data_IF_749082798338
#
_entry.id   IF_749082798338
#
_cell.length_a   1.000
_cell.length_b   1.000
_cell.length_c   1.000
_cell.angle_alpha   90.00
_cell.angle_beta   90.00
_cell.angle_gamma   90.00
#
_symmetry.space_group_name_H-M   'P 1'
#
loop_
_entity.id
_entity.type
_entity.pdbx_description
1 polymer ?
#
# COMPACT_ATOMS: atom_id res chain seq x y z
N UNK A 1 -21.08 21.89 -4.77
CA UNK A 1 -20.29 20.92 -4.52
C UNK A 1 -20.52 19.85 -2.99
N UNK A 2 -20.28 18.83 -2.98
CA UNK A 2 -20.73 18.01 -1.85
C UNK A 2 -20.54 18.46 -0.77
N UNK A 3 -20.60 18.41 0.80
CA UNK A 3 -20.39 18.41 2.16
C UNK A 3 -19.68 17.34 2.35
N UNK A 4 -19.69 16.06 1.07
CA UNK A 4 -19.15 15.07 2.58
C UNK A 4 -17.47 15.41 2.19
N UNK A 5 -16.54 14.92 3.17
CA UNK A 5 -14.94 15.19 3.36
C UNK A 5 -14.46 13.51 2.82
N UNK A 6 -13.21 14.07 2.55
CA UNK A 6 -12.61 13.09 1.89
C UNK A 6 -12.11 12.15 2.66
N UNK A 7 -12.23 11.45 3.05
CA UNK A 7 -11.93 10.64 4.12
C UNK A 7 -10.44 9.32 4.22
N UNK A 8 -10.35 8.64 4.50
CA UNK A 8 -9.69 7.36 4.78
C UNK A 8 -10.56 6.12 5.52
N UNK A 9 -10.96 5.08 5.39
CA UNK A 9 -11.44 3.99 6.54
C UNK A 9 -10.55 3.50 7.43
N UNK A 10 -9.20 3.44 7.25
CA UNK A 10 -7.83 2.89 8.06
C UNK A 10 -7.54 4.11 9.01
N UNK A 11 -7.28 5.42 8.55
CA UNK A 11 -7.72 6.44 9.67
C UNK A 11 -8.51 6.48 10.19
N UNK A 12 -9.89 6.05 9.76
CA UNK A 12 -11.66 6.08 11.13
C UNK A 12 -10.91 4.87 12.37
N UNK A 13 -10.57 4.18 11.44
CA UNK A 13 -9.73 2.83 12.33
C UNK A 13 -9.41 3.37 13.84
N UNK A 14 -8.35 3.60 13.29
CA UNK A 14 -7.24 4.07 13.79
C UNK A 14 -7.44 5.27 15.12
N UNK A 15 -8.35 6.04 14.60
CA UNK A 15 -8.92 6.74 15.53
C UNK A 15 -10.06 6.84 16.59
N UNK A 16 -10.37 5.23 16.68
CA UNK A 16 -11.12 4.65 17.58
C UNK A 16 -10.37 4.38 18.86
N UNK A 17 -11.44 4.82 19.96
CA UNK A 17 -10.96 4.07 21.82
C UNK A 17 -10.50 2.87 21.59
N UNK A 18 -10.99 1.69 20.68
CA UNK A 18 -10.46 0.54 20.67
C UNK A 18 -9.05 0.03 20.39
N UNK A 19 -8.50 1.02 18.84
CA UNK A 19 -6.67 1.11 18.78
C UNK A 19 -6.11 2.17 19.91
N UNK A 20 -6.67 3.07 20.87
CA UNK A 20 -5.83 3.24 21.74
C UNK A 20 -5.65 2.18 23.09
N UNK A 21 -6.93 1.51 23.50
CA UNK A 21 -6.46 0.29 23.80
C UNK A 21 -5.71 -0.55 23.80
N UNK A 22 -5.36 -0.95 22.29
CA UNK A 22 -4.52 -1.43 21.62
C UNK A 22 -3.22 -1.30 22.35
N UNK A 23 -2.55 -0.08 21.77
CA UNK A 23 -1.78 0.43 22.48
C UNK A 23 -0.75 0.84 23.47
N UNK A 24 -2.17 0.97 24.23
CA UNK A 24 -2.12 0.80 25.88
C UNK A 24 -1.49 -0.70 26.63
N UNK A 25 -2.15 -1.33 25.97
CA UNK A 25 -1.60 -3.22 25.56
C UNK A 25 0.08 -3.33 25.52
N UNK A 26 0.28 -2.63 24.57
CA UNK A 26 1.45 -2.47 23.68
C UNK A 26 2.82 -1.86 25.10
N UNK A 27 2.01 -0.50 25.37
CA UNK A 27 2.49 0.36 26.73
C UNK A 27 3.67 -0.93 27.47
N UNK A 28 2.46 -1.62 28.21
CA UNK A 28 2.97 -2.40 28.91
C UNK A 28 3.55 -3.62 28.72
N UNK A 29 4.24 -3.83 27.41
CA UNK A 29 4.92 -4.90 27.17
C UNK A 29 6.52 -4.63 26.36
N UNK A 30 7.16 -3.77 27.32
CA UNK A 30 8.78 -3.12 26.66
C UNK A 30 9.54 -4.59 26.83
N UNK A 31 10.93 -4.01 25.70
CA UNK A 31 10.32 -3.17 25.01
C UNK A 31 9.76 -2.95 23.58
N UNK A 32 8.94 -1.96 23.57
CA UNK A 32 7.78 -2.06 22.61
C UNK A 32 8.11 -1.27 21.42
N UNK A 33 7.68 -1.30 20.06
CA UNK A 33 7.67 -0.61 18.93
C UNK A 33 6.61 -0.67 18.08
N UNK A 34 6.02 0.66 18.10
CA UNK A 34 4.61 0.58 17.35
C UNK A 34 4.78 0.76 15.73
N UNK A 35 4.90 0.16 14.90
CA UNK A 35 4.89 0.43 13.64
C UNK A 35 3.27 0.52 12.53
N UNK A 36 3.22 2.10 12.97
CA UNK A 36 1.78 2.53 12.40
C UNK A 36 1.73 2.66 10.49
N UNK A 37 0.55 2.70 9.89
CA UNK A 37 0.81 2.52 8.45
C UNK A 37 0.25 4.16 8.28
N UNK A 38 1.02 4.65 7.39
CA UNK A 38 0.94 6.04 6.44
C UNK A 38 -0.60 6.34 6.23
N UNK A 39 -1.26 5.73 6.41
CA UNK A 39 -3.22 5.72 5.90
C UNK A 39 -3.70 5.76 7.66
N UNK A 40 -2.81 6.58 8.47
CA UNK A 40 -3.64 7.49 9.59
C UNK A 40 -3.29 8.64 9.62
N UNK A 41 -4.03 9.50 10.59
CA UNK A 41 -3.75 10.61 10.69
C UNK A 41 -2.93 11.17 11.54
N UNK A 42 -2.25 12.20 11.61
CA UNK A 42 -1.27 13.24 12.06
C UNK A 42 -1.37 12.98 13.87
N UNK A 43 -2.57 13.16 13.84
CA UNK A 43 -3.57 13.30 15.61
C UNK A 43 -2.97 12.12 16.04
N UNK A 44 -3.34 10.77 15.05
CA UNK A 44 -2.86 9.47 16.09
C UNK A 44 -1.71 9.56 16.09
N UNK A 45 -1.24 9.83 14.82
CA UNK A 45 0.74 8.98 14.82
C UNK A 45 1.31 10.12 16.30
N UNK A 46 0.59 11.40 16.64
CA UNK A 46 1.19 11.98 17.42
C UNK A 46 0.61 11.07 18.74
N UNK A 47 -0.67 10.75 19.52
CA UNK A 47 -1.07 10.19 20.27
C UNK A 47 -0.35 9.00 20.31
N UNK A 48 -0.25 8.12 19.04
CA UNK A 48 0.73 6.34 19.48
C UNK A 48 1.93 6.77 19.84
N UNK A 49 2.77 7.92 19.13
CA UNK A 49 4.06 8.19 19.82
C UNK A 49 4.77 8.78 21.33
N UNK A 50 3.54 9.23 21.49
CA UNK A 50 3.49 9.46 22.90
C UNK A 50 3.32 8.83 24.04
N UNK A 51 2.48 7.28 23.93
CA UNK A 51 2.66 6.41 24.46
C UNK A 51 3.05 5.34 24.17
N UNK A 52 3.60 4.95 23.20
CA UNK A 52 4.74 3.56 23.13
C UNK A 52 5.69 4.40 21.48
N UNK A 53 7.07 4.50 21.61
CA UNK A 53 7.35 5.03 20.63
C UNK A 53 7.20 3.84 19.16
N UNK A 54 6.73 5.01 17.93
CA UNK A 54 6.24 4.83 16.94
C UNK A 54 7.17 5.38 15.93
N UNK A 55 7.06 4.28 14.49
CA UNK A 55 7.75 4.29 13.39
C UNK A 55 6.12 4.26 12.65
N UNK A 56 6.45 5.05 11.18
CA UNK A 56 5.32 5.17 10.65
C UNK A 56 6.27 4.44 9.24
N UNK A 57 5.30 3.40 8.29
CA UNK A 57 5.58 2.63 7.60
C UNK A 57 4.19 2.89 6.10
N UNK A 58 4.46 2.35 5.23
CA UNK A 58 4.11 2.38 3.82
C UNK A 58 3.74 0.33 3.44
N UNK A 59 3.44 0.14 2.51
CA UNK A 59 3.51 -1.10 2.25
C UNK A 59 4.25 -1.72 1.58
N UNK A 60 6.02 -0.84 1.14
CA UNK A 60 6.41 -1.33 0.26
C UNK A 60 7.34 -1.44 1.48
N UNK A 61 7.64 -0.72 2.70
CA UNK A 61 8.43 -0.60 3.76
C UNK A 61 8.14 -1.61 4.96
N UNK A 62 6.88 -1.76 5.45
CA UNK A 62 6.15 -2.49 6.42
C UNK A 62 7.78 -3.71 6.84
N UNK A 63 7.93 -4.68 5.69
CA UNK A 63 8.28 -6.15 6.05
C UNK A 63 9.88 -5.51 6.72
N UNK A 64 10.89 -4.57 5.78
CA UNK A 64 11.59 -4.30 6.07
C UNK A 64 11.89 -3.74 7.68
N UNK A 65 10.80 -2.93 7.54
CA UNK A 65 11.00 -2.07 8.91
C UNK A 65 10.89 -2.73 9.98
N UNK A 66 10.10 -3.95 10.03
CA UNK A 66 9.54 -4.95 10.88
C UNK A 66 10.61 -5.93 11.20
N UNK A 67 11.51 -6.65 10.27
CA UNK A 67 13.02 -7.09 10.42
C UNK A 67 13.92 -6.32 10.82
N UNK A 68 14.74 -5.47 10.66
CA UNK A 68 15.52 -4.21 10.71
C UNK A 68 15.21 -4.54 12.24
N UNK A 69 13.74 -3.84 12.62
CA UNK A 69 13.53 -3.49 13.83
C UNK A 69 14.27 -4.66 15.06
N UNK A 70 13.43 -5.42 14.85
CA UNK A 70 13.97 -6.82 15.37
C UNK A 70 15.04 -7.57 15.22
N UNK A 71 15.91 -7.03 14.35
CA UNK A 71 17.21 -6.95 14.18
C UNK A 71 18.29 -6.36 14.92
N UNK A 72 17.68 -4.96 15.43
CA UNK A 72 18.41 -3.74 16.32
C UNK A 72 18.01 -3.61 17.47
N UNK A 73 16.87 -4.76 17.73
CA UNK A 73 16.59 -3.91 19.40
C UNK A 73 16.34 -5.56 19.72
N UNK A 74 17.33 -5.90 20.72
CA UNK A 74 16.86 -7.52 21.20
C UNK A 74 15.21 -7.64 21.92
N UNK A 75 14.81 -8.44 21.90
CA UNK A 75 13.58 -8.99 22.41
C UNK A 75 12.37 -7.80 21.90
N UNK A 76 12.45 -7.37 21.05
CA UNK A 76 11.54 -6.19 20.95
C UNK A 76 10.04 -6.84 20.49
N UNK A 77 9.38 -6.21 21.40
CA UNK A 77 7.69 -6.34 20.43
C UNK A 77 7.28 -5.60 19.98
N UNK A 78 6.94 -5.91 18.42
CA UNK A 78 6.31 -5.43 17.49
C UNK A 78 5.01 -4.94 16.93
N UNK A 79 4.31 -3.87 17.48
CA UNK A 79 2.84 -3.79 16.92
C UNK A 79 2.33 -2.83 15.53
N UNK A 80 1.65 -3.40 15.27
CA UNK A 80 1.75 -3.16 13.84
C UNK A 80 0.22 -3.40 13.74
N UNK A 81 -0.46 -1.58 13.01
CA UNK A 81 -1.64 -1.50 12.38
C UNK A 81 -1.92 0.42 12.02
N UNK A 82 -3.24 0.43 11.62
CA UNK A 82 -4.33 0.18 11.96
C UNK A 82 -5.04 -1.27 11.05
N UNK A 83 -4.38 -1.58 9.67
CA UNK A 83 -4.66 -2.74 8.73
C UNK A 83 -4.51 -4.40 9.31
N UNK A 84 -5.79 -4.66 9.88
CA UNK A 84 -5.64 -6.07 10.07
C UNK A 84 -5.43 -6.97 8.80
N UNK A 85 -5.87 -6.69 7.86
CA UNK A 85 -5.41 -7.72 6.69
C UNK A 85 -4.17 -7.82 6.64
N UNK A 86 -3.64 -6.70 6.33
CA UNK A 86 -2.31 -6.35 6.56
C UNK A 86 -1.35 -7.11 7.07
N UNK A 87 -1.72 -6.70 8.86
CA UNK A 87 -1.32 -7.18 9.98
C UNK A 87 -1.09 -8.75 9.36
N UNK A 88 -2.47 -9.50 9.56
CA UNK A 88 -2.22 -10.70 9.39
C UNK A 88 -1.50 -11.98 8.18
N UNK A 89 -1.37 -10.94 7.39
CA UNK A 89 -0.62 -11.30 6.31
C UNK A 89 0.93 -10.97 6.28
N UNK A 90 1.34 -10.17 6.94
CA UNK A 90 2.31 -9.92 6.93
C UNK A 90 2.90 -11.01 8.43
N UNK A 91 2.40 -11.50 8.98
CA UNK A 91 2.15 -12.98 10.05
C UNK A 91 2.20 -13.98 9.04
N UNK A 92 1.51 -14.55 8.54
CA UNK A 92 1.03 -15.63 7.28
C UNK A 92 2.78 -15.63 6.47
N UNK A 93 3.22 -14.67 6.24
CA UNK A 93 4.43 -14.22 5.41
C UNK A 93 5.49 -14.68 6.26
N UNK A 94 5.53 -13.93 7.34
CA UNK A 94 6.83 -14.65 8.08
C UNK A 94 6.78 -15.61 8.88
N UNK A 95 5.49 -16.49 8.95
CA UNK A 95 5.23 -18.08 9.12
C UNK A 95 5.78 -18.65 7.93
N UNK A 96 5.79 -18.37 6.80
CA UNK A 96 5.95 -19.19 5.39
C UNK A 96 7.64 -18.89 5.20
N UNK A 97 8.40 -17.75 5.46
CA UNK A 97 9.61 -17.77 6.16
C UNK A 97 10.14 -18.52 7.15
N UNK A 98 9.37 -19.27 7.72
CA UNK A 98 10.02 -20.40 8.75
C UNK A 98 10.33 -21.77 7.48
N UNK A 99 9.77 -21.88 6.91
CA UNK A 99 9.74 -23.37 5.59
C UNK A 99 11.27 -22.84 4.99
N UNK A 100 11.74 -21.43 4.86
CA UNK A 100 12.60 -21.68 3.78
C UNK A 100 14.11 -21.70 4.19
N UNK A 101 15.02 -22.01 3.49
CA UNK A 101 16.67 -22.19 4.06
C UNK A 101 17.09 -20.75 4.74
N UNK A 102 18.02 -20.95 5.38
CA UNK A 102 18.85 -19.31 6.34
C UNK A 102 19.39 -18.68 5.11
N UNK A 103 19.86 -19.10 3.68
CA UNK A 103 20.37 -18.63 2.95
C UNK A 103 19.37 -17.61 2.13
N UNK A 104 17.71 -18.49 1.79
CA UNK A 104 17.17 -17.55 1.18
C UNK A 104 16.48 -16.65 1.86
N UNK A 105 16.48 -16.91 3.52
CA UNK A 105 15.91 -15.79 4.24
C UNK A 105 16.67 -14.59 4.71
N UNK A 106 18.32 -14.91 4.44
CA UNK A 106 19.64 -14.13 4.05
C UNK A 106 19.26 -12.92 3.34
N UNK A 107 18.99 -13.55 1.83
CA UNK A 107 18.32 -12.61 0.94
C UNK A 107 17.68 -11.27 1.22
N UNK A 108 16.26 -11.81 1.80
CA UNK A 108 15.48 -10.50 2.28
C UNK A 108 16.32 -9.65 3.43
N UNK A 109 16.73 -10.79 4.30
CA UNK A 109 17.28 -9.35 5.28
C UNK A 109 18.33 -10.45 5.85
N UNK A 110 19.79 -9.95 6.04
CA UNK A 110 20.80 -10.42 6.11
C UNK A 110 21.38 -10.35 7.81
N UNK A 111 20.35 -9.79 8.64
CA UNK A 111 20.73 -10.83 10.07
C UNK A 111 19.78 -11.51 10.43
N UNK A 112 18.76 -11.62 9.86
CA UNK A 112 17.56 -12.81 10.18
C UNK A 112 18.02 -14.16 9.42
N UNK A 113 17.32 -15.50 10.63
CA UNK A 113 17.58 -16.96 9.76
C UNK A 113 16.58 -17.66 10.33
N UNK A 114 15.86 -18.59 9.89
CA UNK A 114 14.71 -19.87 10.68
C UNK A 114 14.54 -19.22 11.86
N UNK A 115 15.36 -19.21 12.85
CA UNK A 115 15.36 -19.29 14.48
C UNK A 115 14.62 -18.12 14.82
N UNK A 116 15.52 -16.67 14.62
CA UNK A 116 15.28 -15.43 14.11
C UNK A 116 13.59 -15.33 13.80
N UNK A 117 13.21 -15.60 12.80
CA UNK A 117 11.76 -15.48 12.46
C UNK A 117 10.52 -16.55 13.50
N UNK A 118 10.87 -17.76 14.27
CA UNK A 118 10.56 -18.08 14.92
C UNK A 118 10.68 -17.25 15.88
N UNK A 119 11.09 -16.28 16.71
CA UNK A 119 11.54 -15.88 17.97
C UNK A 119 10.54 -14.49 17.47
N UNK A 120 10.47 -13.63 16.38
CA UNK A 120 9.85 -12.81 16.23
C UNK A 120 8.12 -12.76 15.91
N UNK A 121 7.94 -14.25 15.87
CA UNK A 121 6.34 -14.55 15.21
C UNK A 121 5.54 -14.32 16.45
N UNK A 122 5.96 -14.96 17.94
CA UNK A 122 5.26 -14.80 18.89
C UNK A 122 5.11 -13.07 19.53
N UNK A 123 6.06 -12.28 19.20
CA UNK A 123 6.25 -10.74 19.52
C UNK A 123 5.97 -10.24 18.35
N UNK A 124 5.04 -10.32 17.48
CA UNK A 124 4.41 -9.60 16.46
C UNK A 124 3.00 -9.67 16.53
N UNK A 125 2.48 -8.54 17.39
CA UNK A 125 0.83 -8.21 17.30
C UNK A 125 0.65 -6.78 16.46
N UNK A 126 -0.78 -7.22 15.69
CA UNK A 126 -1.41 -6.46 14.91
C UNK A 126 -2.69 -6.21 15.40
N UNK A 127 -3.19 -4.84 15.42
CA UNK A 127 -4.73 -4.75 15.58
C UNK A 127 -5.54 -5.00 14.56
N UNK A 128 -6.55 -5.81 15.28
CA UNK A 128 -7.64 -6.32 14.47
C UNK A 128 -8.60 -5.97 13.67
N UNK A 129 -9.17 -4.68 14.08
CA UNK A 129 -10.37 -4.44 13.92
C UNK A 129 -10.27 -2.88 13.00
N UNK A 130 -9.20 -2.98 11.59
CA UNK A 130 -9.49 -2.19 10.91
C UNK A 130 -9.05 -2.23 9.27
N UNK A 131 -9.72 -2.16 8.29
CA UNK A 131 -9.24 -2.90 6.89
C UNK A 131 -9.64 -1.25 6.05
N UNK A 132 -9.53 -1.57 5.02
CA UNK A 132 -9.55 -1.12 3.42
C UNK A 132 -10.57 -1.41 3.06
N UNK A 133 -11.60 -0.38 3.21
CA UNK A 133 -13.22 -0.93 2.46
C UNK A 133 -12.82 -1.27 0.79
N UNK A 134 -11.66 -0.61 -0.11
CA UNK A 134 -11.42 -1.13 -1.37
C UNK A 134 -10.46 -2.52 -1.07
N UNK A 135 -9.90 -2.90 -0.50
CA UNK A 135 -9.14 -4.59 -0.49
C UNK A 135 -10.51 -5.41 -0.07
N UNK A 136 -11.10 -4.78 0.61
CA UNK A 136 -12.09 -5.84 1.77
C UNK A 136 -12.75 -6.27 0.46
N UNK A 137 -12.81 -5.80 -0.60
CA UNK A 137 -13.70 -6.38 -1.78
C UNK A 137 -13.23 -7.59 -2.57
N UNK A 138 -11.97 -8.39 -2.11
CA UNK A 138 -11.00 -9.22 -2.65
C UNK A 138 -11.52 -10.41 -1.79
N UNK A 139 -12.79 -10.75 -1.32
CA UNK A 139 -12.85 -11.69 0.07
C UNK A 139 -13.06 -12.85 -1.05
N UNK A 140 -13.85 -13.87 -0.45
CA UNK A 140 -14.11 -14.90 -0.82
C UNK A 140 -14.50 -15.58 -2.15
N UNK A 141 -15.66 -14.69 -2.85
CA UNK A 141 -16.64 -15.08 -3.83
C UNK A 141 -15.96 -13.92 -5.12
N UNK A 142 -14.73 -13.51 -5.05
CA UNK A 142 -13.50 -12.87 -5.31
C UNK A 142 -12.53 -13.98 -5.86
N UNK A 143 -12.29 -14.79 -4.88
CA UNK A 143 -10.84 -15.56 -4.91
C UNK A 143 -11.38 -17.15 -5.71
N UNK A 144 -13.14 -17.79 -5.10
CA UNK A 144 -13.63 -18.58 -6.14
C UNK A 144 -13.69 -18.46 -7.55
N UNK A 145 -14.22 -16.84 -8.00
CA UNK A 145 -14.48 -16.56 -9.59
C UNK A 145 -12.91 -16.76 -9.72
N UNK A 146 -11.54 -16.22 -9.47
CA UNK A 146 -10.69 -16.29 -9.88
C UNK A 146 -10.13 -17.69 -10.18
N UNK A 147 -10.04 -18.63 -9.08
CA UNK A 147 -10.20 -20.39 -9.19
C UNK A 147 -10.63 -21.23 -10.37
N UNK A 148 -12.21 -20.56 -10.48
CA UNK A 148 -12.94 -20.95 -11.88
C UNK A 148 -12.51 -20.62 -12.85
N UNK A 149 -12.03 -19.10 -13.20
CA UNK A 149 -11.80 -18.36 -14.52
C UNK A 149 -10.38 -18.07 -15.02
N UNK A 150 -10.07 -17.81 -14.14
CA UNK A 150 -8.29 -17.51 -14.42
C UNK A 150 -7.36 -18.50 -13.49
N UNK A 151 -7.70 -20.16 -13.61
CA UNK A 151 -6.17 -20.77 -12.81
C UNK A 151 -5.43 -21.05 -13.63
N UNK A 152 -4.52 -20.48 -14.30
CA UNK A 152 -3.77 -20.56 -15.39
C UNK A 152 -2.90 -18.83 -15.48
N UNK A 153 -3.87 -18.12 -14.77
CA UNK A 153 -3.50 -16.56 -15.06
C UNK A 153 -2.05 -16.45 -13.75
N UNK A 154 -1.24 -15.54 -14.18
CA UNK A 154 -0.56 -14.98 -13.47
C UNK A 154 -1.27 -14.06 -12.22
N UNK A 155 -1.15 -14.84 -10.78
CA UNK A 155 -1.55 -13.99 -9.24
C UNK A 155 -1.39 -13.28 -8.69
N UNK A 156 -1.51 -11.70 -8.52
CA UNK A 156 -0.51 -10.96 -8.18
C UNK A 156 -1.71 -10.41 -6.66
N UNK A 157 -1.29 -9.98 -5.40
CA UNK A 157 -1.29 -9.28 -4.59
C UNK A 157 -1.38 -8.35 -3.56
N UNK A 158 -1.76 -7.40 -3.68
CA UNK A 158 -1.34 -6.94 -2.18
C UNK A 158 -1.66 -6.95 -1.02
N UNK A 159 -0.77 -6.65 0.29
CA UNK A 159 -0.77 -6.86 1.80
C UNK A 159 -1.95 -6.56 2.70
N UNK A 160 -2.50 -5.59 1.62
CA UNK A 160 -4.22 -5.07 2.28
C UNK A 160 -5.20 -5.75 2.39
N UNK A 161 -5.17 -7.41 0.76
CA UNK A 161 -6.09 -8.30 0.68
C UNK A 161 -6.39 -8.72 1.74
N UNK A 162 -7.91 -9.67 1.89
CA UNK A 162 -8.04 -10.95 2.65
C UNK A 162 -7.10 -11.98 2.60
N UNK A 163 -7.13 -12.39 3.52
CA UNK A 163 -6.34 -14.06 3.58
C UNK A 163 -6.15 -14.83 2.66
N UNK A 164 -7.85 -14.58 2.46
CA UNK A 164 -8.15 -15.68 1.27
C UNK A 164 -7.03 -15.49 0.11
N UNK A 165 -7.39 -14.41 -0.23
CA UNK A 165 -6.44 -13.85 -1.97
C UNK A 165 -5.15 -13.29 -1.80
N UNK A 166 -4.14 -13.45 -0.90
CA UNK A 166 -3.42 -13.43 0.16
C UNK A 166 -2.46 -14.81 -0.05
N UNK A 167 -3.45 -15.71 -0.04
CA UNK A 167 -2.82 -17.58 0.00
C UNK A 167 -3.22 -17.53 -1.54
N UNK A 168 -3.86 -17.16 -2.08
CA UNK A 168 -4.26 -17.98 -3.52
C UNK A 168 -2.79 -17.06 -4.33
N UNK A 169 -2.71 -15.82 -4.23
CA UNK A 169 -1.25 -15.25 -5.13
C UNK A 169 0.20 -15.90 -4.51
N UNK A 170 0.27 -16.20 -3.07
CA UNK A 170 1.06 -16.96 -2.32
C UNK A 170 1.35 -18.40 -2.74
N UNK A 171 0.04 -19.03 -3.19
CA UNK A 171 0.45 -20.43 -3.64
C UNK A 171 0.81 -20.52 -5.25
N UNK A 172 0.40 -18.88 -5.90
CA UNK A 172 1.17 -19.02 -7.37
C UNK A 172 2.21 -18.68 -7.50
N UNK A 173 2.78 -17.73 -6.09
CA UNK A 173 3.93 -17.50 -6.55
C UNK A 173 4.96 -18.68 -6.02
N UNK A 174 5.01 -19.60 -5.09
CA UNK A 174 5.38 -20.89 -5.10
C UNK A 174 5.69 -21.43 -6.45
N UNK A 175 4.76 -21.52 -7.66
CA UNK A 175 4.95 -21.98 -8.76
C UNK A 175 5.61 -20.98 -9.45
N UNK A 176 6.17 -20.01 -9.35
CA UNK A 176 6.54 -18.98 -10.28
C UNK A 176 5.54 -18.09 -10.84
N UNK A 177 4.20 -18.19 -10.72
CA UNK A 177 3.30 -17.60 -11.56
C UNK A 177 2.72 -16.69 -10.36
N UNK A 178 3.06 -15.85 -9.50
CA UNK A 178 2.55 -14.98 -8.70
C UNK A 178 3.39 -14.13 -7.93
N UNK A 179 3.29 -12.83 -7.59
CA UNK A 179 3.81 -12.03 -6.54
C UNK A 179 3.09 -11.08 -5.45
N UNK A 180 3.36 -11.62 -4.36
CA UNK A 180 3.04 -10.64 -3.06
C UNK A 180 3.78 -9.72 -2.46
N UNK A 181 2.89 -7.96 -2.40
CA UNK A 181 3.76 -7.23 -2.12
C UNK A 181 3.02 -5.98 -2.28
N UNK A 182 4.23 -4.92 -2.32
CA UNK A 182 3.47 -3.43 -2.61
C UNK A 182 3.02 -3.39 -4.10
N UNK A 183 2.20 -1.67 -4.39
CA UNK A 183 1.80 -1.76 -6.04
C UNK A 183 2.92 -1.58 -6.67
N UNK A 184 4.49 -1.79 -6.20
CA UNK A 184 5.53 -1.56 -6.88
C UNK A 184 6.27 -3.13 -7.62
N UNK A 185 5.85 -4.00 -6.55
CA UNK A 185 6.33 -5.36 -6.49
C UNK A 185 5.59 -5.86 -7.49
N UNK A 186 4.23 -5.88 -7.63
CA UNK A 186 2.82 -5.84 -8.71
C UNK A 186 4.09 -5.55 -10.30
N UNK A 187 4.06 -4.83 -9.97
CA UNK A 187 4.06 -3.56 -11.72
C UNK A 187 5.59 -4.15 -11.88
N UNK A 188 6.76 -4.44 -11.03
CA UNK A 188 8.23 -5.30 -11.22
C UNK A 188 7.56 -6.17 -11.96
N UNK A 189 6.85 -7.59 -11.18
CA UNK A 189 6.36 -8.47 -11.70
C UNK A 189 5.94 -8.99 -13.10
N UNK A 190 5.46 -7.87 -13.17
CA UNK A 190 4.81 -8.04 -14.65
C UNK A 190 5.70 -7.84 -15.66
N UNK A 191 6.50 -6.36 -15.55
CA UNK A 191 7.86 -5.97 -16.33
C UNK A 191 8.46 -7.19 -16.48
N UNK A 192 8.80 -7.75 -15.69
CA UNK A 192 9.11 -9.22 -15.83
C UNK A 192 8.68 -10.66 -16.29
N UNK A 193 7.56 -10.79 -16.40
CA UNK A 193 7.60 -11.79 -16.90
C UNK A 193 6.79 -11.17 -18.59
N UNK A 194 6.16 -9.83 -18.74
CA UNK A 194 6.72 -9.52 -20.40
C UNK A 194 7.75 -9.56 -20.45
N UNK A 195 8.80 -9.03 -20.12
CA UNK A 195 10.27 -9.11 -20.58
C UNK A 195 10.83 -10.15 -21.13
N UNK A 196 10.22 -11.78 -20.03
CA UNK A 196 11.12 -12.91 -20.26
C UNK A 196 10.05 -13.35 -21.71
N UNK A 197 8.62 -13.36 -21.84
CA UNK A 197 7.82 -13.40 -23.16
C UNK A 197 8.47 -13.16 -23.74
N UNK A 198 9.14 -11.74 -23.96
CA UNK A 198 9.95 -11.22 -25.09
C UNK A 198 10.96 -12.01 -25.85
N UNK A 199 11.58 -11.97 -24.83
CA UNK A 199 13.16 -12.95 -24.83
C UNK A 199 13.13 -14.00 -25.50
N UNK A 200 11.43 -14.58 -24.74
CA UNK A 200 10.99 -16.15 -25.09
C UNK A 200 11.18 -16.12 -27.36
N UNK A 201 10.95 -14.83 -27.59
CA UNK A 201 10.70 -14.72 -29.09
C UNK A 201 9.90 -15.36 -29.29
N UNK A 202 8.14 -15.91 -29.08
CA UNK A 202 7.21 -16.80 -29.69
C UNK A 202 5.93 -16.20 -29.06
N UNK A 203 5.35 -15.98 -29.88
CA UNK A 203 3.47 -15.71 -29.76
C UNK A 203 3.17 -16.55 -28.44
N UNK A 204 2.60 -15.07 -27.43
CA UNK A 204 2.15 -15.82 -25.89
C UNK A 204 0.78 -14.82 -25.54
N UNK A 205 0.26 -15.30 -24.74
CA UNK A 205 -1.04 -14.57 -24.27
C UNK A 205 -0.88 -14.30 -22.23
N UNK A 206 -0.24 -13.49 -22.08
CA UNK A 206 -0.25 -13.54 -20.64
C UNK A 206 -1.13 -12.68 -20.35
N UNK A 207 -1.83 -13.51 -19.11
CA UNK A 207 -3.10 -12.79 -18.28
C UNK A 207 -2.32 -12.65 -17.04
N UNK A 208 -2.93 -11.87 -16.43
CA UNK A 208 -2.22 -11.04 -14.81
C UNK A 208 -3.99 -10.69 -14.25
N UNK A 209 -3.94 -11.82 -13.15
CA UNK A 209 -5.27 -11.23 -12.37
C UNK A 209 -4.31 -10.30 -10.80
N UNK A 210 -5.10 -8.95 -10.76
CA UNK A 210 -4.19 -8.20 -9.82
C UNK A 210 -5.69 -8.32 -8.73
N UNK A 211 -5.04 -8.63 -7.69
CA UNK A 211 -5.58 -8.09 -5.91
C UNK A 211 -5.33 -6.95 -5.87
N UNK A 212 -5.42 -6.15 -6.62
CA UNK A 212 -4.95 -4.70 -5.68
C UNK A 212 -6.29 -3.60 -6.54
N UNK A 213 -6.02 -2.39 -6.06
CA UNK A 213 -6.78 -1.25 -6.37
C UNK A 213 -6.53 -0.47 -8.15
N UNK A 214 -7.44 -0.73 -8.57
CA UNK A 214 -7.55 -0.43 -10.15
C UNK A 214 -6.37 0.65 -10.76
N UNK A 215 -6.20 1.85 -9.81
CA UNK A 215 -5.53 2.83 -9.64
C UNK A 215 -4.26 2.42 -10.46
N UNK A 216 -3.49 1.02 -10.48
CA UNK A 216 -2.70 1.04 -11.25
C UNK A 216 -2.79 0.46 -12.51
N UNK A 217 -3.62 0.81 -13.62
CA UNK A 217 -4.01 0.73 -14.22
C UNK A 217 -3.19 1.33 -15.35
N UNK A 218 -3.04 2.53 -15.62
CA UNK A 218 -2.37 3.31 -16.48
C UNK A 218 -0.95 3.15 -16.09
N UNK A 219 -0.06 3.10 -14.57
CA UNK A 219 1.10 2.24 -14.50
C UNK A 219 1.17 1.69 -15.27
N UNK A 220 0.23 0.44 -15.25
CA UNK A 220 0.74 -0.92 -15.80
C UNK A 220 1.13 -0.87 -17.35
N UNK A 221 -0.39 -0.20 -18.07
CA UNK A 221 -0.70 -0.16 -19.31
C UNK A 221 1.13 0.83 -20.11
N UNK A 222 1.09 1.54 -19.09
CA UNK A 222 2.67 2.52 -19.90
C UNK A 222 3.92 1.97 -20.06
N UNK A 223 4.32 1.12 -18.28
CA UNK A 223 5.06 0.00 -18.36
C UNK A 223 5.04 -0.89 -19.42
N UNK A 224 3.67 -1.53 -19.61
CA UNK A 224 3.79 -2.84 -20.74
C UNK A 224 3.60 -2.44 -22.35
N UNK A 225 3.41 -1.27 -22.31
CA UNK A 225 3.76 -0.50 -23.89
C UNK A 225 4.70 0.01 -24.14
N UNK A 226 5.62 0.59 -23.24
CA UNK A 226 7.17 0.46 -23.47
C UNK A 226 8.07 -0.11 -23.81
N UNK A 227 7.56 -1.25 -22.75
CA UNK A 227 8.21 -2.75 -23.23
C UNK A 227 7.77 -3.36 -24.71
N UNK A 228 6.75 -3.29 -24.83
CA UNK A 228 6.05 -3.58 -26.18
C UNK A 228 6.69 -3.25 -27.70
N UNK A 229 7.36 -2.08 -27.53
CA UNK A 229 7.02 -1.37 -28.27
C UNK A 229 8.65 -1.14 -28.67
N UNK A 230 9.44 -1.63 -27.65
CA UNK A 230 11.13 -1.35 -27.69
C UNK A 230 11.21 -2.51 -28.29
N UNK A 231 10.57 -3.89 -28.65
CA UNK A 231 10.99 -4.86 -28.91
C UNK A 231 10.01 -5.14 -31.06
N UNK A 232 9.30 -3.99 -30.68
CA UNK A 232 8.81 -3.68 -32.46
C UNK A 232 9.74 -4.14 -33.41
N UNK A 233 10.95 -3.59 -33.22
CA UNK A 233 12.33 -3.03 -34.27
C UNK A 233 12.74 -4.48 -35.16
N UNK A 234 12.88 -5.45 -34.27
CA UNK A 234 13.22 -6.77 -34.61
C UNK A 234 12.56 -8.24 -34.09
N UNK A 235 11.28 -7.93 -33.91
CA UNK A 235 10.75 -9.44 -33.58
C UNK A 235 9.01 -9.09 -34.58
N UNK A 236 8.82 -10.54 -35.44
CA UNK A 236 7.79 -10.56 -35.67
C UNK A 236 6.49 -11.12 -34.73
N UNK A 237 6.72 -11.85 -33.29
CA UNK A 237 6.20 -12.15 -32.63
C UNK A 237 4.70 -11.64 -32.17
N UNK A 238 3.81 -12.11 -31.79
CA UNK A 238 2.27 -11.45 -31.37
C UNK A 238 2.42 -11.58 -29.36
N UNK A 239 2.71 -10.96 -28.96
CA UNK A 239 2.40 -11.08 -27.52
C UNK A 239 1.42 -10.46 -27.18
N UNK A 240 0.38 -10.53 -26.41
CA UNK A 240 -0.71 -10.51 -25.81
C UNK A 240 -0.57 -10.23 -24.69
N UNK A 241 -1.46 -9.17 -23.83
CA UNK A 241 -0.96 -9.24 -21.83
C UNK A 241 -2.65 -8.52 -21.68
N UNK A 242 -3.08 -9.58 -21.18
CA UNK A 242 -4.41 -8.81 -20.58
C UNK A 242 -4.63 -8.60 -19.14
N UNK A 243 -4.93 -7.83 -18.59
CA UNK A 243 -4.85 -7.40 -17.17
C UNK A 243 -6.21 -7.26 -16.77
N UNK A 244 -6.57 -8.00 -15.16
CA UNK A 244 -8.24 -8.56 -15.33
C UNK A 244 -7.70 -7.79 -13.89
N UNK A 245 -8.71 -6.78 -13.52
CA UNK A 245 -9.50 -6.43 -12.16
C UNK A 245 -10.66 -6.83 -11.64
N UNK A 246 -10.41 -8.00 -10.97
CA UNK A 246 -11.57 -8.55 -10.23
C UNK A 246 -12.73 -7.91 -9.81
N UNK A 247 -12.76 -6.62 -9.01
CA UNK A 247 -13.62 -5.87 -8.95
C UNK A 247 -14.11 -4.46 -9.15
N UNK A 248 -13.53 -4.51 -10.26
CA UNK A 248 -13.50 -2.66 -11.12
C UNK A 248 -14.25 -3.24 -12.18
N UNK A 249 -15.13 -2.95 -12.46
CA UNK A 249 -15.97 -3.11 -13.60
C UNK A 249 -15.78 -1.92 -14.43
N UNK A 250 -15.40 -1.01 -13.63
CA UNK A 250 -15.34 0.57 -14.62
C UNK A 250 -14.17 1.12 -15.09
N UNK A 251 -12.94 -0.58 -14.60
CA UNK A 251 -11.51 -0.33 -15.28
C UNK A 251 -11.72 -0.65 -17.00
N UNK A 252 -12.84 -1.52 -17.12
CA UNK A 252 -12.65 -2.18 -18.61
C UNK A 252 -13.09 -1.36 -19.69
N UNK A 253 -11.63 -1.15 -20.44
CA UNK A 253 -11.21 -0.33 -21.43
C UNK A 253 -10.65 -0.98 -22.36
N UNK A 254 -11.51 -0.54 -23.59
CA UNK A 254 -11.00 -1.53 -25.09
C UNK A 254 -9.85 -0.85 -25.01
N UNK A 255 -8.34 -0.80 -25.38
CA UNK A 255 -7.36 0.20 -26.19
C UNK A 255 -7.81 0.20 -27.65
N UNK A 256 -8.47 1.32 -28.19
CA UNK A 256 -8.82 1.59 -29.93
C UNK A 256 -7.73 1.31 -30.50
N UNK A 257 -8.07 -0.10 -31.23
CA UNK A 257 -7.34 -0.02 -32.79
C UNK A 257 -8.31 0.70 -33.93
N UNK A 258 -9.13 0.60 -34.00
CA UNK A 258 -10.47 1.02 -34.81
C UNK A 258 -11.60 1.26 -33.93
N UNK A 259 -12.34 2.85 -34.40
CA UNK A 259 -13.50 3.39 -33.86
C UNK A 259 -14.59 2.69 -33.78
N UNK A 260 -15.04 3.38 -32.49
CA UNK A 260 -16.31 3.49 -31.57
C UNK A 260 -16.52 1.58 -30.65
N UNK A 261 -17.66 1.59 -29.40
CA UNK A 261 -18.62 3.14 -29.23
C UNK A 261 -18.40 3.46 -27.59
N UNK A 262 -18.76 4.13 -27.32
CA UNK A 262 -19.07 4.81 -26.04
C UNK A 262 -18.21 5.06 -24.60
N UNK A 263 -16.53 5.71 -25.14
CA UNK A 263 -16.33 6.47 -23.72
C UNK A 263 -16.81 7.75 -23.82
N UNK A 264 -16.61 7.57 -22.15
CA UNK A 264 -15.98 8.60 -21.24
C UNK A 264 -15.25 9.68 -21.66
N UNK A 265 -14.99 10.76 -22.77
CA UNK A 265 -13.93 11.16 -23.69
C UNK A 265 -13.78 12.30 -23.90
N UNK A 266 -13.13 13.29 -23.19
CA UNK A 266 -12.81 14.80 -23.19
C UNK A 266 -12.16 15.67 -24.30
N UNK A 267 -13.14 16.28 -25.06
CA UNK A 267 -12.21 17.17 -26.01
C UNK A 267 -11.49 17.64 -26.00
N UNK A 268 -10.24 17.86 -25.67
CA UNK A 268 -9.13 19.19 -25.56
C UNK A 268 -8.90 19.57 -27.16
N UNK A 269 -9.52 20.99 -27.37
CA UNK A 269 -9.46 21.33 -29.09
C UNK A 269 -10.31 20.47 -29.56
N UNK A 270 -10.18 21.00 -30.67
CA UNK A 270 -11.11 20.55 -32.22
C UNK A 270 -10.44 18.98 -33.25
N UNK A 271 -9.91 18.72 -32.27
CA UNK A 271 -9.03 17.65 -32.82
C UNK A 271 -8.89 16.19 -32.27
N UNK A 272 -8.51 16.54 -30.76
CA UNK A 272 -8.10 15.78 -29.88
C UNK A 272 -8.82 14.81 -29.11
N UNK A 273 -9.29 13.74 -29.33
CA UNK A 273 -10.13 12.72 -28.60
C UNK A 273 -9.16 11.60 -27.68
N UNK A 274 -9.13 11.82 -26.41
CA UNK A 274 -8.28 11.64 -25.40
C UNK A 274 -9.50 10.40 -24.53
N UNK A 275 -9.00 9.08 -24.81
CA UNK A 275 -9.54 8.27 -24.32
C UNK A 275 -9.42 8.30 -23.11
N UNK A 276 -10.10 8.60 -21.53
CA UNK A 276 -10.19 8.56 -20.41
C UNK A 276 -10.51 7.46 -19.84
N UNK A 277 -9.00 7.13 -19.06
CA UNK A 277 -9.35 5.88 -18.16
C UNK A 277 -9.16 6.61 -16.91
N UNK A 278 -10.52 5.83 -16.27
CA UNK A 278 -10.51 6.61 -14.75
C UNK A 278 -9.07 5.90 -14.34
N UNK A 279 -8.03 6.70 -13.60
CA UNK A 279 -6.57 6.49 -12.77
C UNK A 279 -6.17 8.38 -12.27
N UNK A 280 -5.56 7.60 -11.22
CA UNK A 280 -4.69 8.84 -10.36
C UNK A 280 -3.89 9.34 -11.56
N UNK A 281 -3.30 11.01 -11.72
CA UNK A 281 -2.29 10.95 -12.54
C UNK A 281 -1.08 10.76 -11.59
N UNK A 282 -0.33 10.34 -12.38
CA UNK A 282 1.11 9.91 -11.68
C UNK A 282 1.57 11.01 -11.04
N UNK A 283 1.80 10.81 -9.91
CA UNK A 283 2.52 12.08 -8.73
C UNK A 283 2.16 12.44 -7.52
N UNK A 284 0.19 12.04 -7.25
CA UNK A 284 -0.11 12.50 -6.23
C UNK A 284 -0.66 11.68 -5.39
N UNK A 285 -0.21 10.75 -4.38
CA UNK A 285 -0.96 9.47 -3.79
C UNK A 285 0.43 8.83 -3.04
N UNK A 286 -0.12 7.82 -1.94
CA UNK A 286 1.24 7.26 -1.59
C UNK A 286 1.99 6.24 -2.24
N UNK A 287 1.99 6.31 -3.34
CA UNK A 287 2.85 6.04 -4.48
C UNK A 287 2.80 6.39 -5.77
N UNK A 288 3.96 6.59 -6.29
CA UNK A 288 4.18 6.79 -7.90
C UNK A 288 3.45 6.08 -8.89
N UNK A 289 3.01 4.54 -8.10
CA UNK A 289 2.96 3.36 -9.02
C UNK A 289 1.59 3.09 -9.18
N UNK A 290 0.73 3.59 -8.66
CA UNK A 290 -1.15 3.40 -8.29
C UNK A 290 -1.01 4.25 -6.95
N UNK A 291 -2.42 4.91 -7.47
CA UNK A 291 -3.08 5.27 -6.11
C UNK A 291 -4.45 4.74 -6.21
N UNK A 292 -5.66 5.49 -5.49
CA UNK A 292 -6.49 4.69 -4.80
C UNK A 292 -7.92 5.26 -5.73
N UNK A 293 -7.60 4.41 -6.80
CA UNK A 293 -8.98 5.18 -8.05
C UNK A 293 -10.44 4.31 -7.72
N UNK A 294 -10.31 3.16 -6.83
CA UNK A 294 -11.74 2.65 -6.51
C UNK A 294 -12.32 2.69 -5.24
N UNK A 295 -11.53 3.60 -4.26
CA UNK A 295 -12.14 4.27 -3.57
C UNK A 295 -13.11 5.37 -3.67
N UNK A 296 -14.32 5.34 -2.89
CA UNK A 296 -15.29 6.02 -3.28
C UNK A 296 -14.91 7.48 -2.46
N UNK A 297 -14.20 7.72 -1.52
CA UNK A 297 -13.43 9.00 -1.09
C UNK A 297 -12.57 9.53 -2.04
N UNK A 298 -11.31 8.89 -2.60
CA UNK A 298 -10.84 9.26 -3.82
C UNK A 298 -11.44 10.06 -5.24
N UNK A 299 -12.98 9.26 -5.56
CA UNK A 299 -13.62 9.19 -6.27
C UNK A 299 -14.32 10.76 -6.37
N UNK A 300 -13.96 11.44 -5.27
CA UNK A 300 -14.80 12.67 -4.91
C UNK A 300 -13.82 13.83 -5.58
N UNK A 301 -12.19 13.56 -5.75
CA UNK A 301 -11.63 14.44 -7.14
C UNK A 301 -12.18 14.42 -8.02
N UNK A 302 -12.41 15.51 -8.53
CA UNK A 302 -12.87 15.83 -9.70
C UNK A 302 -12.01 17.06 -10.63
N UNK A 303 -11.82 17.48 -11.84
CA UNK A 303 -11.20 18.03 -12.90
C UNK A 303 -12.33 19.37 -12.55
N UNK A 304 -13.16 19.30 -12.40
CA UNK A 304 -14.41 20.24 -12.44
C UNK A 304 -14.18 20.53 -10.80
N UNK A 305 -13.71 19.60 -10.15
CA UNK A 305 -13.96 20.25 -8.49
C UNK A 305 -12.16 21.36 -8.30
N UNK A 306 -11.57 20.69 -9.13
CA UNK A 306 -10.09 21.31 -9.25
C UNK A 306 -9.85 22.53 -9.50
N UNK A 307 -10.83 23.10 -11.11
CA UNK A 307 -10.63 23.89 -11.87
C UNK A 307 -11.42 25.44 -10.72
N UNK A 308 -12.50 24.09 -10.37
CA UNK A 308 -13.20 25.38 -9.57
C UNK A 308 -12.40 25.90 -8.05
N UNK A 309 -11.78 25.33 -7.77
CA UNK A 309 -10.63 25.75 -6.55
C UNK A 309 -9.87 26.64 -6.61
N UNK A 310 -9.02 26.45 -8.07
CA UNK A 310 -8.26 27.17 -8.52
C UNK A 310 -8.56 28.47 -9.39
N UNK A 311 -9.94 28.79 -9.73
CA UNK A 311 -10.75 29.77 -9.81
C UNK A 311 -11.00 30.91 -8.71
N UNK A 312 -11.44 30.14 -7.78
CA UNK A 312 -11.48 30.77 -6.45
C UNK A 312 -9.91 31.44 -5.55
N UNK A 313 -8.87 31.04 -6.12
CA UNK A 313 -7.33 31.57 -5.93
C UNK A 313 -7.53 32.69 -6.48
N UNK A 314 -6.81 33.65 -5.63
CA UNK A 314 -6.16 33.87 -4.45
C UNK A 314 -7.95 33.99 -3.51
N UNK A 315 -8.23 33.63 -2.36
CA UNK A 315 -9.19 33.09 -2.21
C UNK A 315 -9.51 35.06 -0.99
N UNK A 316 -9.97 35.90 -1.60
CA UNK A 316 -10.29 37.17 -1.14
C UNK A 316 -10.92 37.12 -0.50
N UNK A 317 -12.00 36.52 -0.83
CA UNK A 317 -13.38 36.18 -0.41
C UNK A 317 -14.31 35.12 0.30
N UNK A 318 -13.05 34.85 0.81
CA UNK A 318 -13.23 33.81 2.22
C UNK A 318 -14.34 32.47 1.60
N UNK A 319 -13.97 31.65 -0.11
CA UNK A 319 -14.99 31.37 -0.79
C UNK A 319 -14.67 29.83 -0.30
N UNK A 320 -12.68 29.65 -0.29
CA UNK A 320 -12.59 28.48 0.66
C UNK A 320 -12.40 27.78 1.85
N UNK A 321 -12.83 29.12 2.41
CA UNK A 321 -12.71 28.05 4.01
C UNK A 321 -13.69 27.66 4.85
N UNK A 322 -14.82 27.63 3.96
CA UNK A 322 -15.63 25.80 4.20
C UNK A 322 -15.08 24.53 3.54
N UNK A 323 -14.39 24.97 2.96
CA UNK A 323 -13.45 23.66 2.59
C UNK A 323 -11.66 23.46 2.94
N UNK A 324 -11.85 24.26 3.97
CA UNK A 324 -10.06 24.06 4.93
C UNK A 324 -10.49 22.98 5.40
N UNK A 325 -9.41 22.34 5.38
CA UNK A 325 -9.14 20.87 6.12
C UNK A 325 -9.47 21.47 7.53
N UNK A 326 -10.20 20.56 8.44
CA UNK A 326 -10.25 20.86 9.73
C UNK A 326 -8.40 20.69 10.27
N UNK A 327 -8.81 21.71 11.09
CA UNK A 327 -7.18 22.28 12.35
C UNK A 327 -7.58 20.90 12.98
N UNK A 328 -6.39 20.01 12.99
CA UNK A 328 -6.04 19.15 14.34
C UNK A 328 -6.05 19.85 15.13
N UNK A 329 -6.30 19.24 16.54
CA UNK A 329 -6.11 19.75 17.98
C UNK A 329 -4.61 20.39 18.00
N UNK A 330 -4.42 21.71 18.34
CA UNK A 330 -3.24 22.44 18.61
C UNK A 330 -2.35 21.22 19.37
N UNK A 331 -2.88 20.83 20.69
CA UNK A 331 -2.34 20.32 21.73
C UNK A 331 -2.16 18.23 21.49
N UNK A 332 -1.47 17.73 22.05
CA UNK A 332 -1.20 15.92 22.34
C UNK A 332 -2.02 16.40 24.09
N UNK A 333 -1.88 15.16 24.66
CA UNK A 333 -2.16 14.83 26.01
C UNK A 333 -1.81 15.42 26.87
N UNK A 334 -0.29 15.32 26.35
CA UNK A 334 1.23 15.89 27.21
C UNK A 334 0.90 16.92 26.93
N UNK A 335 0.40 17.93 25.99
CA UNK A 335 0.60 19.52 25.78
C UNK A 335 1.57 20.26 24.67
N UNK A 336 2.49 18.86 24.10
CA UNK A 336 3.31 19.20 22.69
C UNK A 336 1.88 19.38 21.98
N UNK A 337 2.98 19.98 20.83
CA UNK A 337 1.95 20.23 19.40
C UNK A 337 1.80 19.26 18.85
N UNK A 338 0.59 18.52 18.07
CA UNK A 338 0.58 17.40 17.58
C UNK A 338 1.41 17.32 15.75
N UNK A 339 1.91 18.96 15.71
CA UNK A 339 2.81 18.97 14.33
C UNK A 339 3.77 18.75 14.73
N UNK A 340 4.36 18.93 15.77
CA UNK A 340 5.94 18.33 16.26
C UNK A 340 6.03 17.15 16.56
N UNK A 341 5.02 16.48 17.05
CA UNK A 341 5.10 15.00 17.63
C UNK A 341 4.60 13.77 17.05
N UNK A 342 3.43 14.04 15.82
CA UNK A 342 2.89 13.35 14.50
C UNK A 342 3.76 13.28 13.49
N UNK A 343 4.62 14.12 13.66
CA UNK A 343 6.17 14.65 12.34
C UNK A 343 6.71 13.52 12.56
N UNK A 344 7.43 12.93 14.16
CA UNK A 344 8.44 12.23 14.07
C UNK A 344 8.24 10.45 14.11
N UNK A 345 7.03 9.61 13.61
CA UNK A 345 7.25 8.84 13.44
C UNK A 345 7.47 8.83 12.13
N UNK A 346 7.09 10.26 11.13
CA UNK A 346 7.27 9.76 9.86
C UNK A 346 8.47 10.22 9.34
N UNK A 347 9.38 11.26 10.45
CA UNK A 347 10.75 11.33 10.22
C UNK A 347 11.50 10.10 10.55
N UNK A 348 11.09 9.28 11.44
CA UNK A 348 11.77 8.01 11.50
C UNK A 348 11.67 6.92 10.10
N UNK A 349 10.74 7.34 9.76
CA UNK A 349 10.14 6.39 8.97
C UNK A 349 11.43 6.60 7.28
N UNK A 350 11.37 8.18 7.13
CA UNK A 350 12.28 8.79 6.23
C UNK A 350 13.44 8.51 6.11
N UNK A 351 14.41 8.27 7.57
CA UNK A 351 15.41 7.52 8.26
C UNK A 351 15.93 6.96 7.71
N UNK A 352 14.71 5.76 8.11
CA UNK A 352 14.96 4.36 7.64
C UNK A 352 14.77 4.30 6.11
N UNK A 353 14.30 4.69 5.52
CA UNK A 353 14.06 4.67 4.27
C UNK A 353 15.49 4.68 3.27
N UNK A 354 15.99 5.98 3.97
CA UNK A 354 17.72 6.55 3.58
C UNK A 354 18.56 5.68 4.25
N UNK A 355 18.47 5.04 5.28
CA UNK A 355 19.51 4.45 5.72
C UNK A 355 19.53 2.94 6.08
N UNK A 356 18.34 2.39 5.90
CA UNK A 356 17.92 0.77 5.90
C UNK A 356 18.27 0.45 7.43
N UNK A 357 18.24 1.54 8.43
CA UNK A 357 18.40 1.24 9.65
C UNK A 357 17.12 2.19 10.61
N UNK A 358 16.61 1.71 12.09
CA UNK A 358 16.23 2.25 12.83
C UNK A 358 17.35 3.74 13.66
N UNK A 359 16.87 4.85 13.45
CA UNK A 359 17.28 6.09 14.04
C UNK A 359 17.87 5.63 15.39
N UNK A 360 19.21 6.13 15.82
CA UNK A 360 19.47 6.14 17.77
C UNK A 360 18.27 6.33 18.50
N UNK A 361 17.64 7.74 17.95
CA UNK A 361 16.92 8.17 18.96
C UNK A 361 15.89 7.39 19.26
N UNK A 362 15.22 6.69 18.30
CA UNK A 362 13.65 5.28 18.14
C UNK A 362 14.43 4.33 19.07
N UNK A 363 15.49 3.61 18.86
CA UNK A 363 16.13 2.52 19.20
C UNK A 363 16.25 2.90 20.94
N UNK A 364 16.70 4.48 21.48
CA UNK A 364 16.79 4.79 22.39
C UNK A 364 15.60 4.95 23.00
N UNK A 365 14.64 5.95 22.26
CA UNK A 365 13.24 5.70 23.11
C UNK A 365 12.38 3.96 23.53
N UNK A 366 12.98 3.46 22.73
CA UNK A 366 12.36 1.58 22.18
C UNK A 366 12.89 1.37 23.92
N UNK A 367 14.33 1.65 24.01
CA UNK A 367 15.20 0.75 25.34
C UNK A 367 14.88 1.96 26.36
N UNK A 368 14.87 3.17 26.23
CA UNK A 368 14.80 3.88 27.61
C UNK A 368 13.47 4.49 28.29
N UNK A 369 12.53 3.53 28.15
CA UNK A 369 11.59 3.89 28.69
C UNK A 369 11.31 2.87 30.22
N UNK A 370 12.88 2.45 30.26
CA UNK A 370 13.21 1.99 31.36
C UNK A 370 13.99 3.23 32.40
N UNK A 371 13.72 4.33 32.00
CA UNK A 371 14.35 5.15 32.97
C UNK A 371 13.56 6.77 33.29
N UNK A 372 12.34 6.43 33.60
CA UNK A 372 11.57 7.80 34.30
C UNK A 372 10.71 7.27 35.24
N UNK A 373 11.11 6.46 36.51
CA UNK A 373 10.15 6.26 37.86
C UNK A 373 11.11 6.99 38.61
N UNK A 374 10.80 7.94 39.20
CA UNK A 374 10.84 8.30 40.99
C UNK A 374 9.69 8.15 41.15
#
# INVERSE_FOLDING_TARGET
MSNERIGCSLADAAATPDYMNYLESASNSLPSLHVVYINTSLETKAYSHELVPTITCTSSNVVPTILQAFAQVPDLNIWYGPDSYMGANIKELFQQMTLMSDEEIAEIHPKHNRDSIKSLLPRLHYYENGACIVHHLFGHEVVERINEMYCDAFLTAHFEVPGEMFSLAMEAKRRGMGVVGSTQNILDFIKQRVQEALDRNVDDHLQFVLGTESGMVTSIVAAVRSLLDSSNSTSSTKINVEIVFPVSSDSMTKTSTSASPALISVKAGDDVILPVVPGVASGEGCSIHGGCASCPYMKMNSLSSLLNVCHHLPDERNNLKAYETERFKSQTPQGKSIADVGCQPILHMRHFQAKKELSEELVYQVLGSHGNGK
#
